data_IF_654038103505
#
_entry.id   IF_654038103505
#
_cell.length_a   1.000
_cell.length_b   1.000
_cell.length_c   1.000
_cell.angle_alpha   90.00
_cell.angle_beta   90.00
_cell.angle_gamma   90.00
#
_symmetry.space_group_name_H-M   'P 1'
#
loop_
_entity.id
_entity.type
_entity.pdbx_description
1 polymer ?
#
# COMPACT_ATOMS: atom_id res chain seq x y z
N UNK A 1 -7.13 38.35 30.95
CA UNK A 1 -6.26 37.66 30.18
C UNK A 1 -6.39 36.35 30.14
N UNK A 2 -6.04 35.65 31.55
CA UNK A 2 -6.12 34.04 31.73
C UNK A 2 -7.35 33.27 30.93
N UNK A 3 -8.24 33.67 31.13
CA UNK A 3 -9.87 32.96 30.38
C UNK A 3 -9.81 33.30 28.54
N UNK A 4 -9.32 34.20 28.45
CA UNK A 4 -9.26 34.47 26.88
C UNK A 4 -7.82 33.04 26.29
N UNK A 5 -6.90 33.33 27.24
CA UNK A 5 -5.58 32.60 26.79
C UNK A 5 -6.37 30.80 26.87
N UNK A 6 -7.20 30.26 27.88
CA UNK A 6 -7.73 29.46 28.11
C UNK A 6 -8.68 29.08 26.82
N UNK A 7 -9.29 30.00 26.80
CA UNK A 7 -10.65 29.44 25.46
C UNK A 7 -10.09 29.85 24.10
N UNK A 8 -8.46 30.57 23.62
CA UNK A 8 -8.36 30.64 22.32
C UNK A 8 -7.33 28.91 22.55
N UNK A 9 -7.06 28.20 23.75
CA UNK A 9 -6.38 27.35 23.67
C UNK A 9 -7.25 26.03 22.99
N UNK A 10 -8.38 26.06 23.85
CA UNK A 10 -9.72 24.93 23.52
C UNK A 10 -10.17 24.88 22.25
N UNK A 11 -10.25 25.98 21.84
CA UNK A 11 -10.62 26.82 20.13
C UNK A 11 -9.51 25.69 19.41
N UNK A 12 -8.30 26.27 19.44
CA UNK A 12 -7.14 25.41 19.19
C UNK A 12 -7.12 23.69 18.96
N UNK A 13 -7.50 23.38 19.92
CA UNK A 13 -7.26 21.73 20.53
C UNK A 13 -8.54 21.08 19.61
N UNK A 14 -9.84 21.78 19.70
CA UNK A 14 -11.21 21.50 19.26
C UNK A 14 -10.69 21.47 17.69
N UNK A 15 -10.18 22.37 16.79
CA UNK A 15 -9.77 22.19 15.67
C UNK A 15 -8.63 21.10 15.25
N UNK A 16 -7.77 21.24 16.37
CA UNK A 16 -6.95 19.97 15.49
C UNK A 16 -7.17 18.72 15.63
N UNK A 17 -8.50 18.42 16.63
CA UNK A 17 -9.08 16.92 16.91
C UNK A 17 -10.03 16.96 15.97
N UNK A 18 -11.01 17.89 15.54
CA UNK A 18 -12.17 17.67 14.09
C UNK A 18 -10.63 17.55 12.77
N UNK A 19 -10.12 18.40 12.60
CA UNK A 19 -9.04 17.90 11.63
C UNK A 19 -8.78 16.63 11.45
N UNK A 20 -7.92 16.04 12.67
CA UNK A 20 -7.37 14.74 13.00
C UNK A 20 -8.91 13.27 12.65
N UNK A 21 -10.01 14.01 12.97
CA UNK A 21 -11.26 12.84 13.00
C UNK A 21 -11.64 12.92 11.19
N UNK A 22 -11.27 14.11 10.56
CA UNK A 22 -12.27 14.28 9.49
C UNK A 22 -10.83 13.55 8.66
N UNK A 23 -9.79 13.71 8.82
CA UNK A 23 -8.79 13.11 7.92
C UNK A 23 -8.84 11.41 8.17
N UNK A 24 -8.51 10.83 9.00
CA UNK A 24 -9.15 9.26 9.40
C UNK A 24 -10.15 9.27 8.30
N UNK A 25 -11.72 9.68 8.87
CA UNK A 25 -12.94 9.19 8.24
C UNK A 25 -12.73 9.26 6.72
N UNK A 26 -12.23 10.23 5.98
CA UNK A 26 -12.29 10.77 4.93
C UNK A 26 -11.10 10.44 3.90
N UNK A 27 -10.27 10.73 4.52
CA UNK A 27 -8.83 10.12 3.50
C UNK A 27 -8.36 8.64 3.74
N UNK A 28 -8.22 8.76 5.40
CA UNK A 28 -6.96 7.35 5.54
C UNK A 28 -8.19 6.04 5.50
N UNK A 29 -9.17 6.08 5.68
CA UNK A 29 -9.73 4.49 5.30
C UNK A 29 -10.00 4.32 3.66
N UNK A 30 -9.69 5.20 2.95
CA UNK A 30 -9.58 5.13 1.41
C UNK A 30 -8.32 4.02 1.30
N UNK A 31 -7.55 3.84 2.15
CA UNK A 31 -5.84 3.23 1.76
C UNK A 31 -5.75 2.26 2.78
N UNK A 32 -6.71 1.41 3.24
CA UNK A 32 -7.27 0.52 4.73
C UNK A 32 -7.77 -0.34 3.98
N UNK A 33 -7.03 -1.76 3.83
CA UNK A 33 -7.89 -3.04 3.64
C UNK A 33 -8.87 -3.61 4.95
N UNK A 34 -9.96 -3.16 4.45
CA UNK A 34 -11.16 -3.99 5.69
C UNK A 34 -11.25 -5.60 5.18
N UNK A 35 -12.00 -6.48 5.84
CA UNK A 35 -12.09 -7.76 5.56
C UNK A 35 -12.66 -8.29 4.41
N UNK A 36 -12.71 -7.57 3.92
CA UNK A 36 -13.48 -8.26 2.21
C UNK A 36 -12.39 -7.95 1.12
N UNK A 37 -11.75 -6.42 1.43
CA UNK A 37 -10.53 -6.73 0.74
C UNK A 37 -9.48 -7.48 1.06
N UNK A 38 -9.02 -7.33 2.84
CA UNK A 38 -8.24 -8.96 2.47
C UNK A 38 -8.77 -10.28 1.69
N UNK A 39 -9.62 -10.95 1.91
CA UNK A 39 -10.09 -12.29 1.56
C UNK A 39 -10.02 -11.49 -0.56
N UNK A 40 -9.87 -10.35 -0.98
CA UNK A 40 -9.91 -10.14 -2.31
C UNK A 40 -8.53 -10.50 -2.60
N UNK A 41 -7.53 -9.47 -2.26
CA UNK A 41 -6.44 -9.38 -1.96
C UNK A 41 -5.57 -10.91 -2.22
N UNK A 42 -6.23 -11.63 -1.27
CA UNK A 42 -5.47 -12.77 -0.71
C UNK A 42 -5.92 -14.15 -1.79
N UNK A 43 -7.12 -13.64 -2.47
CA UNK A 43 -7.42 -15.08 -4.14
C UNK A 43 -6.37 -13.73 -5.17
N UNK A 44 -6.53 -12.92 -4.73
CA UNK A 44 -4.89 -12.17 -5.82
C UNK A 44 -3.86 -12.61 -6.39
N UNK A 45 -3.37 -12.76 -4.20
CA UNK A 45 -1.76 -13.17 -4.42
C UNK A 45 -2.22 -14.25 -4.56
N UNK A 46 -2.71 -15.30 -4.96
CA UNK A 46 -2.74 -16.71 -5.09
C UNK A 46 -2.50 -17.08 -6.80
N UNK A 47 -3.25 -15.84 -7.28
CA UNK A 47 -3.72 -15.95 -9.09
C UNK A 47 -2.08 -15.64 -9.41
N UNK A 48 -1.78 -14.51 -8.59
CA UNK A 48 -0.01 -13.46 -9.04
C UNK A 48 0.62 -14.51 -9.03
N UNK A 49 1.11 -15.17 -7.90
CA UNK A 49 1.60 -16.43 -7.82
C UNK A 49 1.68 -17.56 -8.79
N UNK A 50 0.44 -17.78 -9.16
CA UNK A 50 0.53 -18.96 -10.18
C UNK A 50 0.47 -18.34 -11.98
N UNK A 51 0.74 -17.17 -11.34
CA UNK A 51 0.73 -16.73 -13.11
C UNK A 51 2.33 -16.74 -14.15
N UNK A 52 2.17 -16.69 -15.07
CA UNK A 52 3.91 -16.86 -15.52
C UNK A 52 4.35 -15.62 -15.63
N UNK A 53 3.89 -14.23 -15.66
CA UNK A 53 4.85 -13.22 -15.66
C UNK A 53 5.29 -13.59 -13.58
N UNK A 54 4.54 -13.90 -12.55
CA UNK A 54 5.60 -13.86 -11.50
C UNK A 54 6.12 -15.26 -11.41
N UNK A 55 6.03 -16.24 -12.42
CA UNK A 55 7.24 -17.34 -12.46
C UNK A 55 8.31 -16.87 -13.18
N UNK A 56 8.56 -16.10 -14.00
CA UNK A 56 9.12 -15.44 -14.71
C UNK A 56 10.33 -14.46 -13.94
N UNK A 57 10.14 -13.66 -13.05
CA UNK A 57 10.22 -12.49 -12.25
C UNK A 57 10.86 -13.80 -11.33
N UNK A 58 10.84 -14.59 -10.71
CA UNK A 58 10.88 -15.09 -9.91
C UNK A 58 11.97 -16.38 -9.63
N UNK A 59 12.44 -16.87 -11.49
CA UNK A 59 13.68 -17.51 -11.61
C UNK A 59 14.85 -16.06 -12.35
N UNK A 60 14.19 -14.87 -11.85
CA UNK A 60 15.10 -13.89 -12.66
C UNK A 60 16.28 -12.91 -11.32
N UNK A 61 15.15 -13.05 -9.75
CA UNK A 61 15.35 -12.38 -8.63
C UNK A 61 15.07 -13.13 -7.70
N UNK A 62 15.96 -12.59 -6.33
CA UNK A 62 15.14 -13.44 -5.40
C UNK A 62 14.13 -12.49 -4.47
N UNK A 63 12.72 -13.82 -4.65
CA UNK A 63 11.57 -12.82 -3.81
C UNK A 63 11.74 -12.72 -2.06
N UNK A 64 11.56 -11.30 -1.86
CA UNK A 64 11.95 -11.07 -0.49
C UNK A 64 10.45 -10.74 0.80
N UNK A 65 9.63 -10.05 -0.50
CA UNK A 65 8.12 -10.39 0.06
C UNK A 65 6.90 -9.69 -0.85
N UNK A 66 5.98 -10.01 -0.44
CA UNK A 66 4.56 -9.83 -1.05
C UNK A 66 4.24 -8.78 -0.03
N UNK A 67 3.82 -7.52 -1.04
CA UNK A 67 2.96 -6.77 0.11
C UNK A 67 1.29 -6.60 -1.07
N UNK A 68 0.36 -6.30 -0.35
CA UNK A 68 -1.28 -6.05 -1.00
C UNK A 68 -1.16 -4.71 -0.56
N UNK A 69 -2.16 -3.81 -1.61
CA UNK A 69 -2.39 -2.71 -0.87
C UNK A 69 -3.36 -2.07 -1.34
N UNK A 70 -4.29 -1.07 -1.10
CA UNK A 70 -5.76 -0.86 -1.85
C UNK A 70 -5.41 0.42 -1.81
N UNK A 71 -6.01 1.62 -2.86
CA UNK A 71 -5.94 2.90 -3.42
C UNK A 71 -7.31 2.96 -3.85
N UNK A 72 -8.16 3.33 -3.06
CA UNK A 72 -9.68 3.78 -3.21
C UNK A 72 -9.78 5.02 -3.73
N UNK A 73 -8.44 5.72 -3.72
CA UNK A 73 -8.22 7.54 -4.50
C UNK A 73 -8.18 7.33 -5.65
N UNK A 74 -7.14 6.42 -6.30
CA UNK A 74 -7.09 5.97 -8.04
C UNK A 74 -8.10 6.57 -8.37
N UNK A 75 -9.45 5.83 -7.96
CA UNK A 75 -10.76 5.87 -8.69
C UNK A 75 -10.80 4.52 -9.18
N UNK A 76 -12.05 3.99 -10.05
CA UNK A 76 -12.49 3.01 -10.34
C UNK A 76 -13.01 2.11 -9.70
N UNK A 77 -14.17 1.17 -10.44
CA UNK A 77 -14.39 0.03 -9.11
C UNK A 77 -13.58 -0.94 -9.23
N UNK A 78 -14.06 -2.13 -8.53
CA UNK A 78 -13.29 -3.41 -8.34
C UNK A 78 -12.75 -3.56 -9.43
N UNK A 79 -11.61 -4.06 -10.15
CA UNK A 79 -10.58 -4.37 -9.20
C UNK A 79 -9.65 -3.59 -9.64
N UNK A 80 -9.41 -2.52 -9.41
CA UNK A 80 -8.91 -1.54 -10.18
C UNK A 80 -7.97 -0.47 -9.05
N UNK A 81 -8.96 -0.52 -7.69
CA UNK A 81 -8.46 -0.08 -6.38
C UNK A 81 -6.82 -1.11 -5.52
N UNK A 82 -7.34 -2.03 -6.66
CA UNK A 82 -5.65 -3.28 -5.62
C UNK A 82 -4.91 -3.52 -6.53
N UNK A 83 -3.44 -3.52 -5.64
CA UNK A 83 -2.51 -3.53 -6.21
C UNK A 83 -1.76 -4.70 -5.53
N UNK A 84 -0.48 -5.77 -6.28
CA UNK A 84 -0.08 -6.07 -5.28
C UNK A 84 1.72 -6.01 -5.59
N UNK A 85 2.08 -6.10 -5.09
CA UNK A 85 3.37 -5.36 -5.18
C UNK A 85 4.71 -6.95 -4.57
N UNK A 86 5.32 -7.05 -5.57
CA UNK A 86 6.36 -8.48 -5.00
C UNK A 86 7.69 -8.09 -5.18
N UNK A 87 8.44 -7.90 -3.77
CA UNK A 87 9.59 -6.75 -3.72
C UNK A 87 10.67 -8.16 -4.14
N UNK A 88 11.27 -7.61 -4.68
CA UNK A 88 12.81 -8.37 -5.00
C UNK A 88 13.68 -7.69 -4.50
N UNK A 89 15.34 -8.08 -4.67
CA UNK A 89 16.21 -7.52 -4.24
C UNK A 89 16.91 -6.12 -5.05
N UNK A 90 16.27 -6.50 -6.25
CA UNK A 90 16.36 -5.29 -7.42
C UNK A 90 15.23 -4.12 -7.65
N UNK A 91 14.35 -5.04 -7.81
CA UNK A 91 13.11 -4.61 -8.10
C UNK A 91 11.75 -4.69 -7.49
N UNK A 92 10.68 -4.25 -7.68
CA UNK A 92 9.82 -4.36 -7.02
C UNK A 92 8.71 -4.19 -8.44
N UNK A 93 8.46 -5.67 -8.42
CA UNK A 93 6.94 -5.83 -9.54
C UNK A 93 5.69 -5.67 -9.15
N UNK A 94 5.10 -4.93 -10.02
CA UNK A 94 3.74 -4.79 -9.47
C UNK A 94 2.49 -5.37 -10.09
N UNK A 95 1.57 -6.19 -9.47
CA UNK A 95 0.86 -7.26 -10.30
C UNK A 95 -0.43 -6.37 -10.12
N UNK A 96 -1.43 -6.40 -10.93
CA UNK A 96 -3.25 -6.01 -10.58
C UNK A 96 -4.27 -7.29 -12.04
N UNK A 97 -5.22 -7.07 -11.85
CA UNK A 97 -6.10 -7.62 -12.28
C UNK A 97 -6.37 -7.13 -14.31
N UNK A 98 -5.87 -8.05 -14.67
CA UNK A 98 -5.90 -8.31 -16.42
C UNK A 98 -7.69 -7.33 -16.31
N UNK A 99 -8.80 -7.78 -16.10
CA UNK A 99 -10.04 -7.60 -15.77
C UNK A 99 -11.04 -7.23 -15.39
N UNK A 100 -12.35 -6.53 -14.91
CA UNK A 100 -13.21 -5.97 -14.40
C UNK A 100 -13.59 -7.18 -13.44
N UNK A 101 -13.19 -8.40 -13.72
CA UNK A 101 -13.77 -9.66 -13.04
C UNK A 101 -12.78 -10.40 -12.15
N UNK A 102 -11.34 -9.81 -12.60
CA UNK A 102 -10.19 -10.64 -11.83
C UNK A 102 -9.62 -11.65 -12.37
N UNK A 103 -10.43 -12.15 -13.66
CA UNK A 103 -10.51 -13.86 -13.93
C UNK A 103 -8.63 -13.72 -14.25
N UNK A 104 -7.73 -13.22 -14.36
CA UNK A 104 -6.38 -13.02 -14.21
C UNK A 104 -5.55 -12.12 -13.50
N UNK A 105 -4.62 -11.92 -13.08
CA UNK A 105 -3.75 -11.21 -12.67
C UNK A 105 -1.91 -11.37 -13.01
N UNK A 106 -1.33 -10.37 -13.44
CA UNK A 106 -0.38 -10.10 -14.68
C UNK A 106 0.50 -8.86 -13.74
N UNK A 107 1.36 -8.95 -14.59
CA UNK A 107 2.62 -7.60 -14.09
C UNK A 107 1.89 -6.72 -14.93
N UNK A 108 1.66 -5.31 -14.17
CA UNK A 108 1.25 -4.64 -14.91
C UNK A 108 2.54 -3.05 -14.44
N UNK A 109 3.48 -3.01 -13.94
CA UNK A 109 4.58 -2.25 -13.73
C UNK A 109 5.98 -2.86 -13.02
N UNK A 110 7.05 -1.98 -12.73
CA UNK A 110 7.78 -2.24 -12.22
C UNK A 110 8.54 -0.89 -11.41
N UNK A 111 8.98 -0.78 -9.97
CA UNK A 111 9.42 -0.05 -9.88
C UNK A 111 11.31 0.09 -8.96
N UNK A 112 11.97 0.52 -8.60
CA UNK A 112 13.20 0.62 -7.65
C UNK A 112 12.91 0.03 -6.19
N UNK A 113 13.18 -1.30 -6.34
CA UNK A 113 13.31 -1.80 -4.96
C UNK A 113 13.88 -1.04 -4.05
N UNK A 114 13.32 -0.61 -2.67
CA UNK A 114 14.07 0.23 -1.93
C UNK A 114 14.98 -1.08 -0.94
N UNK A 115 14.79 -2.34 -1.03
CA UNK A 115 15.24 -3.47 -0.25
C UNK A 115 16.56 -2.95 0.06
N UNK A 116 17.21 -2.85 1.54
CA UNK A 116 18.80 -3.29 1.83
C UNK A 116 19.51 -4.49 2.42
N UNK A 117 20.11 -5.38 2.44
CA UNK A 117 20.47 -6.28 3.24
C UNK A 117 21.02 -5.75 4.40
N UNK A 118 20.77 -4.96 5.21
CA UNK A 118 21.27 -4.51 6.73
C UNK A 118 22.43 -3.37 6.25
N UNK A 119 22.85 -3.03 5.26
CA UNK A 119 23.78 -2.16 5.65
C UNK A 119 23.32 -0.74 5.81
N UNK A 120 23.39 -0.39 7.09
CA UNK A 120 23.12 0.90 7.63
C UNK A 120 23.92 2.18 6.67
N UNK A 121 22.84 3.53 6.70
CA UNK A 121 23.61 4.26 5.64
C UNK A 121 23.89 5.37 6.75
N UNK A 122 23.63 5.04 7.77
CA UNK A 122 24.37 6.28 8.64
C UNK A 122 25.63 5.73 8.69
N UNK A 123 26.29 6.75 8.81
CA UNK A 123 27.92 6.40 8.89
C UNK A 123 28.72 6.36 10.19
N UNK A 124 27.53 5.67 11.14
CA UNK A 124 28.25 5.35 12.35
C UNK A 124 29.33 3.72 12.39
N UNK A 125 30.23 3.56 11.18
CA UNK A 125 30.98 2.68 11.05
C UNK A 125 31.53 2.34 12.65
N UNK A 126 31.73 1.08 12.16
CA UNK A 126 32.50 0.31 13.42
C UNK A 126 33.71 0.95 13.72
#
# INVERSE_FOLDING_TARGET
MKKKIFITLLIVSVCINIYFLGKWLLIDQWYVANEEDETILGEMVVKAINSNDYRDVSESEQIISIKTSVDRNKGGVFPYHYDISVLMDKQTHIFSCEDDRCTKVEKYGEMYSNYRDERSILPLGK
#
